data_IF_521723341683
#
_entry.id   IF_521723341683
#
_cell.length_a   1.000
_cell.length_b   1.000
_cell.length_c   1.000
_cell.angle_alpha   90.00
_cell.angle_beta   90.00
_cell.angle_gamma   90.00
#
_symmetry.space_group_name_H-M   'P 1'
#
loop_
_entity.id
_entity.type
_entity.pdbx_description
1 polymer ?
#
# COMPACT_ATOMS: atom_id res chain seq x y z
N UNK A 1 5.29 2.91 18.49
CA UNK A 1 3.76 2.22 19.19
C UNK A 1 3.15 1.18 18.18
N UNK A 2 2.80 0.16 18.38
CA UNK A 2 1.57 -0.81 18.02
C UNK A 2 0.07 -0.28 17.17
N UNK A 3 -0.04 -0.66 16.19
CA UNK A 3 -1.60 -0.86 15.96
C UNK A 3 -2.35 -1.85 16.74
N UNK A 4 -3.06 -0.85 17.47
CA UNK A 4 -4.70 -2.17 17.48
C UNK A 4 -5.61 -1.82 17.48
N UNK A 5 -6.23 -2.88 17.10
CA UNK A 5 -7.95 -3.22 16.80
C UNK A 5 -8.30 -3.68 18.13
N UNK A 6 -9.38 -3.04 18.75
CA UNK A 6 -10.08 -3.56 20.09
C UNK A 6 -11.36 -3.66 19.75
N UNK A 7 -12.01 -5.09 19.78
CA UNK A 7 -13.49 -5.28 19.31
C UNK A 7 -14.08 -4.23 18.51
N UNK A 8 -13.18 -4.44 17.05
CA UNK A 8 -13.58 -3.76 15.98
C UNK A 8 -14.96 -4.57 15.41
N UNK A 9 -15.82 -3.63 15.07
CA UNK A 9 -17.39 -4.23 14.11
C UNK A 9 -17.33 -2.91 12.85
N UNK A 10 -17.45 -3.94 12.11
CA UNK A 10 -17.97 -3.25 10.40
C UNK A 10 -19.10 -3.37 9.56
N UNK A 11 -20.02 -3.06 9.40
CA UNK A 11 -21.12 -3.88 8.69
C UNK A 11 -21.50 -2.26 7.34
N UNK A 12 -22.00 -2.96 6.36
CA UNK A 12 -22.61 -2.34 5.46
C UNK A 12 -23.92 -2.51 4.50
N UNK A 13 -24.83 -1.79 5.37
CA UNK A 13 -26.25 -2.44 5.33
C UNK A 13 -26.72 -3.12 6.12
N UNK A 14 -26.78 -4.91 5.67
CA UNK A 14 -27.33 -5.84 6.06
C UNK A 14 -26.07 -6.74 6.38
N UNK A 15 -24.92 -6.63 5.40
CA UNK A 15 -23.48 -7.12 5.17
C UNK A 15 -22.43 -6.94 6.33
N UNK A 16 -22.52 -8.14 7.14
CA UNK A 16 -21.37 -7.93 8.33
C UNK A 16 -20.05 -8.03 7.74
N UNK A 17 -19.09 -7.27 8.02
CA UNK A 17 -17.99 -7.50 7.57
C UNK A 17 -16.66 -7.69 8.20
N UNK A 18 -17.12 -6.81 9.32
CA UNK A 18 -15.86 -7.46 10.60
C UNK A 18 -16.80 -7.49 11.59
N UNK A 19 -16.11 -8.51 12.76
CA UNK A 19 -17.27 -8.59 13.89
C UNK A 19 -16.30 -8.68 15.12
N UNK A 20 -16.43 -7.97 16.28
CA UNK A 20 -15.93 -8.50 16.76
C UNK A 20 -14.34 -8.62 16.88
N UNK A 21 -13.54 -8.06 15.92
CA UNK A 21 -12.63 -7.77 15.47
C UNK A 21 -11.25 -7.60 16.52
N UNK A 22 -10.02 -8.32 16.69
CA UNK A 22 -9.28 -7.86 17.87
C UNK A 22 -7.92 -8.35 17.20
N UNK A 23 -6.93 -7.41 16.52
CA UNK A 23 -5.57 -7.28 16.33
C UNK A 23 -4.81 -6.67 16.91
N UNK A 24 -3.20 -6.90 16.77
CA UNK A 24 -2.00 -5.86 17.08
C UNK A 24 -1.03 -6.04 15.76
N UNK A 25 -0.75 -5.27 14.86
CA UNK A 25 0.17 -4.87 14.41
C UNK A 25 1.15 -4.51 15.00
N UNK A 26 2.85 -5.01 14.79
CA UNK A 26 3.62 -4.14 15.50
C UNK A 26 4.41 -3.42 14.53
N UNK A 27 4.92 -2.41 15.54
CA UNK A 27 5.44 -1.02 15.08
C UNK A 27 7.05 -1.86 14.08
N UNK A 28 7.41 -1.22 13.18
CA UNK A 28 8.24 -1.12 12.36
C UNK A 28 8.36 -2.87 11.47
N UNK A 29 7.20 -3.32 11.80
CA UNK A 29 6.93 -5.01 11.13
C UNK A 29 6.35 -4.77 9.61
N UNK A 30 6.41 -5.88 8.54
CA UNK A 30 5.31 -5.90 7.66
C UNK A 30 4.51 -6.88 8.55
N UNK A 31 3.80 -6.82 7.78
CA UNK A 31 2.19 -7.39 7.98
C UNK A 31 1.43 -8.11 7.05
N UNK A 32 1.44 -9.19 6.35
CA UNK A 32 0.42 -9.59 4.99
C UNK A 32 -1.06 -10.13 5.83
N UNK A 33 -1.79 -9.16 5.02
CA UNK A 33 -3.18 -9.66 5.59
C UNK A 33 -3.86 -10.43 4.33
N UNK A 34 -4.07 -11.81 4.67
CA UNK A 34 -4.72 -12.62 3.99
C UNK A 34 -6.01 -13.16 3.87
N UNK A 35 -6.89 -13.56 2.91
CA UNK A 35 -8.18 -14.08 3.30
C UNK A 35 -8.60 -14.09 1.96
N UNK A 36 -10.11 -15.06 2.20
CA UNK A 36 -10.84 -15.00 0.45
C UNK A 36 -11.25 -13.66 0.12
N UNK A 37 -11.79 -13.91 -0.88
CA UNK A 37 -12.54 -12.60 -1.89
C UNK A 37 -13.69 -12.07 -1.13
N UNK A 38 -13.73 -10.88 -0.28
CA UNK A 38 -15.02 -10.46 0.17
C UNK A 38 -14.84 -10.27 1.98
N UNK A 39 -14.27 -11.36 2.61
CA UNK A 39 -13.80 -11.25 3.64
C UNK A 39 -13.41 -9.85 4.46
N UNK A 40 -13.44 -8.81 4.21
CA UNK A 40 -13.15 -7.59 4.71
C UNK A 40 -12.01 -7.28 4.97
N UNK A 41 -10.92 -7.31 4.12
CA UNK A 41 -9.61 -7.02 3.90
C UNK A 41 -9.18 -5.66 3.50
N UNK A 42 -9.72 -5.11 2.50
CA UNK A 42 -10.05 -3.89 2.07
C UNK A 42 -10.81 -2.70 2.54
N UNK A 43 -11.53 -3.48 3.56
CA UNK A 43 -12.48 -2.69 4.62
C UNK A 43 -11.29 -2.28 5.94
N UNK A 44 -11.00 -3.54 6.24
CA UNK A 44 -9.93 -2.81 6.98
C UNK A 44 -8.55 -2.17 7.13
N UNK A 45 -8.54 -1.95 5.85
CA UNK A 45 -7.04 -0.76 5.38
C UNK A 45 -8.28 -0.08 5.60
N UNK A 46 -9.26 0.61 4.71
CA UNK A 46 -10.33 1.73 4.79
C UNK A 46 -10.05 2.26 6.34
N UNK A 47 -10.70 1.35 7.20
CA UNK A 47 -10.68 1.81 8.85
C UNK A 47 -9.33 2.14 9.49
N UNK A 48 -8.03 1.30 8.89
CA UNK A 48 -7.17 2.11 9.56
C UNK A 48 -6.13 3.37 8.63
N UNK A 49 -6.63 3.24 7.77
CA UNK A 49 -6.30 4.65 6.79
C UNK A 49 -7.45 6.11 7.42
N UNK A 50 -8.28 5.82 7.81
CA UNK A 50 -9.21 6.94 8.54
C UNK A 50 -10.39 7.33 7.53
N UNK A 51 -10.83 6.40 5.77
CA UNK A 51 -11.52 6.72 5.13
C UNK A 51 -12.93 6.06 5.68
N UNK A 52 -13.21 5.37 6.36
CA UNK A 52 -13.90 4.25 7.02
C UNK A 52 -14.40 4.45 9.02
N UNK A 53 -15.36 4.88 9.18
CA UNK A 53 -15.37 4.69 10.86
C UNK A 53 -15.58 3.33 11.30
N UNK A 54 -15.14 2.60 12.64
CA UNK A 54 -15.80 1.41 13.10
C UNK A 54 -17.19 1.83 13.50
N UNK A 55 -18.24 0.98 13.42
CA UNK A 55 -19.71 0.97 13.38
C UNK A 55 -19.58 0.55 15.84
N UNK A 56 -18.63 -0.37 16.07
CA UNK A 56 -18.12 -0.54 17.58
C UNK A 56 -16.22 -0.98 17.55
N UNK A 57 -16.10 -0.97 18.73
CA UNK A 57 -14.92 -0.79 19.20
C UNK A 57 -13.93 0.35 18.86
N UNK A 58 -12.50 0.01 19.03
CA UNK A 58 -12.06 0.95 18.65
C UNK A 58 -10.13 1.13 18.00
N UNK A 59 -9.64 1.96 17.12
CA UNK A 59 -8.32 1.40 16.55
C UNK A 59 -7.46 2.31 17.67
N UNK A 60 -6.40 2.27 18.01
CA UNK A 60 -5.20 2.49 18.96
C UNK A 60 -4.32 2.98 18.16
N UNK A 61 -3.18 3.75 18.68
CA UNK A 61 -1.79 3.74 18.13
C UNK A 61 -1.39 4.79 16.17
N UNK A 62 -3.19 4.88 15.84
CA UNK A 62 -3.09 5.50 14.21
C UNK A 62 -2.92 7.23 14.55
N UNK A 63 -3.38 7.88 15.60
CA UNK A 63 -2.98 9.34 15.83
C UNK A 63 -1.95 9.94 15.68
N UNK A 64 -1.97 10.92 14.93
CA UNK A 64 -0.66 11.90 14.26
C UNK A 64 -0.28 11.33 13.32
N UNK A 65 0.22 9.98 13.33
CA UNK A 65 0.71 9.23 11.96
C UNK A 65 0.59 9.53 10.89
N UNK A 66 1.45 9.80 10.23
CA UNK A 66 1.60 10.22 8.64
C UNK A 66 1.22 8.83 7.91
N UNK A 67 0.15 8.50 6.72
CA UNK A 67 -0.09 7.19 6.28
C UNK A 67 0.08 7.69 4.50
N UNK A 68 0.54 6.49 4.24
CA UNK A 68 0.41 6.19 2.85
C UNK A 68 -0.44 5.06 2.31
N UNK A 69 -0.27 5.07 0.82
CA UNK A 69 -0.92 4.12 0.46
C UNK A 69 -0.96 3.55 -0.87
N UNK A 70 -0.65 2.39 -0.89
CA UNK A 70 -0.94 2.07 -2.83
C UNK A 70 -2.71 1.20 -2.80
N UNK A 71 -3.34 1.82 -3.48
CA UNK A 71 -4.99 1.05 -3.55
C UNK A 71 -4.89 0.52 -4.61
N UNK A 72 -6.00 -0.59 -4.54
CA UNK A 72 -5.65 -1.73 -5.50
C UNK A 72 -6.30 -0.95 -6.76
N UNK A 73 -7.38 0.60 -7.03
CA UNK A 73 -6.85 1.41 -8.23
C UNK A 73 -5.80 2.31 -8.23
N UNK A 74 -5.30 2.95 -8.79
CA UNK A 74 -3.84 3.32 -8.89
C UNK A 74 -3.60 4.63 -8.68
N UNK A 75 -5.43 5.08 -8.58
CA UNK A 75 -5.55 6.73 -8.16
C UNK A 75 -4.19 7.70 -8.72
N UNK A 76 -3.56 7.81 -9.58
CA UNK A 76 -2.82 8.58 -10.09
C UNK A 76 -3.49 9.60 -10.88
N UNK A 77 -2.60 10.65 -10.89
CA UNK A 77 -2.64 11.87 -11.74
C UNK A 77 -2.34 11.65 -13.43
N UNK A 78 -3.27 11.40 -13.82
CA UNK A 78 -3.59 11.00 -15.37
C UNK A 78 -2.93 11.91 -16.41
N UNK A 79 -2.84 13.37 -16.16
CA UNK A 79 -2.83 14.34 -17.35
C UNK A 79 -1.32 14.90 -17.13
N UNK A 80 -0.67 14.02 -15.55
CA UNK A 80 0.83 14.74 -15.22
C UNK A 80 1.47 13.00 -15.57
N UNK A 81 3.18 13.79 -15.81
CA UNK A 81 3.83 12.70 -16.05
C UNK A 81 3.90 11.70 -14.69
N UNK A 82 4.81 10.37 -15.49
CA UNK A 82 5.32 9.63 -13.65
C UNK A 82 6.36 10.77 -12.55
N UNK A 83 7.45 11.24 -12.84
CA UNK A 83 8.10 12.02 -12.28
C UNK A 83 7.44 13.12 -11.05
N UNK A 84 6.09 13.81 -11.92
CA UNK A 84 5.02 14.62 -11.54
C UNK A 84 4.29 13.90 -10.46
N UNK A 85 3.84 12.71 -10.96
CA UNK A 85 3.00 12.28 -9.55
C UNK A 85 3.67 11.54 -8.33
N UNK A 86 5.05 11.01 -8.63
CA UNK A 86 6.07 11.04 -7.28
C UNK A 86 6.14 12.08 -6.25
N UNK A 87 6.42 13.24 -7.43
CA UNK A 87 6.97 14.54 -6.08
C UNK A 87 5.86 14.87 -6.15
N UNK A 88 4.90 14.97 -6.29
CA UNK A 88 3.02 15.50 -5.40
C UNK A 88 3.33 15.33 -4.36
N UNK A 89 3.75 13.93 -3.57
CA UNK A 89 3.63 13.21 -2.20
C UNK A 89 4.68 13.82 -1.37
N UNK A 90 5.64 14.25 -2.50
CA UNK A 90 7.06 14.96 -1.30
C UNK A 90 7.72 16.17 -2.17
N UNK A 91 7.06 17.02 -2.01
CA UNK A 91 7.73 18.06 -2.77
C UNK A 91 9.34 18.83 -2.54
N UNK A 92 9.87 18.00 -1.35
CA UNK A 92 11.09 18.03 -1.21
C UNK A 92 12.19 17.64 -1.85
N UNK A 93 11.79 16.20 -2.47
CA UNK A 93 12.51 14.94 -3.40
C UNK A 93 12.75 15.91 -4.99
N UNK A 94 13.99 16.51 -5.35
CA UNK A 94 14.16 16.80 -6.35
C UNK A 94 13.75 16.06 -7.59
N UNK A 95 13.80 16.66 -9.05
CA UNK A 95 13.59 15.89 -10.17
C UNK A 95 14.45 15.15 -10.67
N UNK A 96 15.66 14.99 -10.17
CA UNK A 96 16.83 13.40 -10.70
C UNK A 96 16.27 12.81 -9.55
N UNK A 97 16.03 12.87 -8.51
CA UNK A 97 15.83 11.86 -7.66
C UNK A 97 14.30 10.76 -8.19
N UNK A 98 13.44 11.81 -8.55
CA UNK A 98 12.05 11.01 -8.88
C UNK A 98 12.62 9.72 -9.90
N UNK A 99 13.45 10.72 -10.88
CA UNK A 99 13.72 10.04 -12.24
C UNK A 99 14.57 8.86 -12.13
N UNK A 100 15.56 8.70 -10.86
CA UNK A 100 16.29 7.82 -10.23
C UNK A 100 15.07 6.39 -9.77
N UNK A 101 14.31 6.62 -9.06
CA UNK A 101 13.26 6.05 -8.63
C UNK A 101 12.52 5.06 -9.99
N UNK A 102 12.21 6.23 -10.86
CA UNK A 102 11.72 5.39 -12.12
C UNK A 102 12.50 4.62 -12.67
N UNK A 103 13.96 5.20 -13.36
CA UNK A 103 14.70 4.20 -13.81
C UNK A 103 15.02 2.79 -13.24
N UNK A 104 15.02 2.88 -11.97
CA UNK A 104 15.23 1.65 -11.12
C UNK A 104 14.31 0.60 -11.56
N UNK A 105 12.97 0.94 -11.75
CA UNK A 105 12.31 -0.03 -11.82
C UNK A 105 11.17 -0.24 -13.51
N UNK A 106 12.53 0.23 -14.01
CA UNK A 106 12.61 -0.03 -15.40
C UNK A 106 11.12 1.03 -16.39
N UNK A 107 11.75 2.05 -16.00
CA UNK A 107 10.48 3.62 -16.40
C UNK A 107 11.45 4.74 -17.11
N UNK A 108 12.85 4.28 -17.11
CA UNK A 108 13.88 5.62 -17.78
C UNK A 108 12.52 6.25 -18.72
N UNK A 109 12.38 5.31 -20.41
CA UNK A 109 12.16 5.77 -21.00
C UNK A 109 10.34 6.49 -21.20
N UNK A 110 9.97 6.14 -20.29
CA UNK A 110 8.60 7.28 -19.81
C UNK A 110 8.27 7.97 -18.61
N UNK A 111 9.48 8.55 -18.37
CA UNK A 111 9.38 9.88 -17.06
C UNK A 111 8.67 11.28 -17.61
N UNK A 112 8.87 11.50 -18.59
CA UNK A 112 8.10 12.87 -18.66
C UNK A 112 6.61 12.56 -19.37
N UNK A 113 6.29 10.95 -19.88
CA UNK A 113 5.06 10.65 -20.52
C UNK A 113 3.54 11.06 -19.45
N UNK A 114 2.83 11.40 -20.39
CA UNK A 114 1.89 12.08 -19.09
C UNK A 114 0.83 10.10 -18.89
N UNK A 115 0.85 10.50 -17.54
CA UNK A 115 0.29 8.70 -16.75
C UNK A 115 -0.62 7.87 -17.62
N UNK A 116 -1.93 8.22 -18.17
CA UNK A 116 -2.48 8.14 -18.91
C UNK A 116 -1.99 7.09 -20.34
N UNK A 117 -1.16 7.38 -20.78
CA UNK A 117 -0.38 6.61 -21.92
C UNK A 117 0.42 5.22 -21.55
N UNK A 118 0.48 5.35 -20.16
CA UNK A 118 1.24 4.21 -19.57
C UNK A 118 0.33 3.21 -19.48
N UNK A 119 1.05 1.85 -19.64
CA UNK A 119 0.64 0.55 -19.62
C UNK A 119 0.06 0.23 -17.84
N UNK A 120 -0.55 -1.04 -17.77
CA UNK A 120 -1.17 -0.85 -16.73
C UNK A 120 -0.35 -1.46 -15.49
N UNK A 121 0.73 -2.30 -15.96
CA UNK A 121 1.86 -2.53 -15.07
C UNK A 121 3.10 -1.45 -15.24
N UNK A 122 2.94 -0.56 -15.64
CA UNK A 122 3.77 0.88 -15.56
C UNK A 122 2.66 2.09 -14.55
N UNK A 123 1.71 2.04 -14.63
CA UNK A 123 0.86 2.97 -13.95
C UNK A 123 1.40 2.11 -12.44
N UNK A 124 0.91 0.69 -11.79
CA UNK A 124 1.43 0.51 -10.85
C UNK A 124 2.56 0.58 -10.40
N UNK A 125 3.63 0.25 -11.09
CA UNK A 125 4.63 1.04 -10.45
C UNK A 125 4.89 2.52 -10.17
N UNK A 126 4.40 3.47 -10.88
CA UNK A 126 4.62 4.80 -10.79
C UNK A 126 3.56 4.82 -9.39
N UNK A 127 2.39 4.39 -8.99
CA UNK A 127 1.76 4.00 -7.87
C UNK A 127 2.38 3.59 -6.50
N UNK A 128 3.09 1.92 -6.90
CA UNK A 128 4.14 2.32 -5.63
C UNK A 128 5.08 3.00 -5.52
N UNK A 129 6.25 3.76 -6.13
CA UNK A 129 6.92 4.92 -6.32
C UNK A 129 6.31 5.72 -5.47
N UNK A 130 5.36 6.27 -6.33
CA UNK A 130 4.77 7.34 -5.33
C UNK A 130 4.26 7.07 -3.82
N UNK A 131 3.82 5.83 -3.55
CA UNK A 131 3.17 5.72 -2.12
C UNK A 131 4.92 5.76 -1.41
N UNK A 132 5.82 5.08 -1.79
CA UNK A 132 7.25 5.09 -1.69
C UNK A 132 7.61 6.31 -1.41
N UNK A 133 7.81 7.29 -1.82
CA UNK A 133 8.16 8.59 -1.66
C UNK A 133 8.04 9.12 -1.03
N UNK A 134 6.60 9.30 -0.60
CA UNK A 134 6.03 10.01 0.61
C UNK A 134 6.92 9.62 1.54
N UNK A 135 6.48 10.91 2.75
CA UNK A 135 7.22 10.50 4.39
C UNK A 135 5.76 10.05 4.87
N UNK A 136 6.16 8.80 5.57
CA UNK A 136 5.11 8.11 6.31
C UNK A 136 5.75 7.17 7.70
N UNK A 137 4.91 6.96 8.47
CA UNK A 137 5.01 6.23 9.64
C UNK A 137 4.30 4.62 9.57
N UNK A 138 3.42 5.00 8.59
CA UNK A 138 2.96 3.50 8.22
C UNK A 138 2.49 3.70 6.75
N UNK A 139 2.65 2.33 6.04
CA UNK A 139 2.52 2.00 4.74
C UNK A 139 1.15 1.00 4.72
N UNK A 140 0.59 1.46 4.01
CA UNK A 140 -0.73 0.44 3.76
C UNK A 140 -1.08 0.15 1.89
N UNK A 141 -1.22 -1.28 1.43
CA UNK A 141 -1.22 -1.58 0.34
C UNK A 141 -2.02 -2.75 -0.06
N UNK A 142 -3.02 -2.40 -1.30
CA UNK A 142 -3.97 -3.44 -1.29
C UNK A 142 -3.91 -3.88 -2.41
N UNK A 143 -2.95 -5.20 -2.77
CA UNK A 143 -2.81 -5.69 -3.83
C UNK A 143 -1.36 -5.24 -4.73
N UNK A 144 -0.71 -4.73 -3.65
CA UNK A 144 0.34 -3.83 -4.41
C UNK A 144 1.06 -4.33 -5.95
N UNK A 145 1.55 -5.67 -6.03
CA UNK A 145 1.83 -6.32 -6.99
C UNK A 145 0.95 -6.86 -8.27
N UNK A 146 -0.71 -6.47 -7.94
CA UNK A 146 -1.23 -7.27 -8.96
C UNK A 146 -1.41 -6.77 -10.71
N UNK A 147 -1.28 -7.56 -11.20
CA UNK A 147 -0.89 -7.26 -13.02
C UNK A 147 0.32 -6.67 -13.40
N UNK A 148 1.45 -7.20 -12.32
CA UNK A 148 2.36 -6.89 -12.78
C UNK A 148 2.90 -8.67 -13.06
N UNK A 149 3.97 -8.75 -14.75
CA UNK A 149 4.29 -10.22 -14.84
C UNK A 149 5.74 -10.15 -13.88
N UNK A 150 5.57 -11.85 -13.78
CA UNK A 150 6.66 -12.27 -13.03
C UNK A 150 8.31 -11.51 -12.58
N UNK A 151 8.67 -11.03 -13.73
CA UNK A 151 10.15 -10.59 -13.95
C UNK A 151 9.93 -9.25 -13.14
N UNK A 152 8.75 -8.87 -13.79
CA UNK A 152 8.75 -7.06 -13.10
C UNK A 152 8.40 -7.26 -11.62
N UNK A 153 7.77 -8.05 -11.02
CA UNK A 153 7.09 -8.44 -9.71
C UNK A 153 7.93 -8.69 -9.18
N UNK A 154 9.31 -9.35 -9.28
CA UNK A 154 10.70 -9.65 -8.77
C UNK A 154 11.20 -8.47 -8.38
N UNK A 155 11.80 -7.34 -9.56
CA UNK A 155 12.15 -6.37 -9.42
C UNK A 155 11.62 -5.32 -8.14
N UNK A 156 10.35 -5.90 -8.27
CA UNK A 156 9.61 -4.25 -7.58
C UNK A 156 9.43 -4.81 -6.25
N UNK A 157 9.49 -6.31 -6.05
CA UNK A 157 9.31 -6.85 -4.50
C UNK A 157 10.94 -6.45 -3.71
N UNK A 158 11.77 -6.63 -4.44
CA UNK A 158 13.09 -6.45 -3.82
C UNK A 158 13.29 -4.69 -3.42
N UNK A 159 12.94 -3.97 -4.34
CA UNK A 159 12.80 -2.33 -4.35
C UNK A 159 12.12 -2.21 -3.20
N UNK A 160 10.79 -2.57 -3.06
CA UNK A 160 9.74 -2.57 -2.40
C UNK A 160 10.59 -3.25 -0.37
N UNK A 161 11.01 -4.03 -0.54
CA UNK A 161 11.42 -4.53 0.61
C UNK A 161 12.72 -3.73 1.08
N UNK A 162 13.41 -3.80 0.19
CA UNK A 162 14.44 -2.42 0.58
C UNK A 162 14.37 -1.22 1.27
N UNK A 163 13.12 -0.44 0.54
CA UNK A 163 12.34 0.68 1.02
C UNK A 163 11.91 1.02 2.26
N UNK A 164 11.16 -0.50 2.33
CA UNK A 164 10.36 -0.60 3.87
C UNK A 164 10.82 -1.33 5.18
N UNK A 165 12.32 -1.18 5.28
CA UNK A 165 12.96 -1.87 5.62
C UNK A 165 12.72 -1.30 7.19
N UNK A 166 12.70 -1.96 8.62
CA UNK A 166 11.91 -0.94 9.78
C UNK A 166 10.90 0.25 9.84
N UNK A 167 9.71 -0.32 8.87
CA UNK A 167 8.47 0.24 8.51
C UNK A 167 7.22 -0.19 8.92
N UNK A 168 6.11 0.37 9.38
CA UNK A 168 5.30 -0.01 9.68
C UNK A 168 4.93 -0.46 8.37
N UNK A 169 4.27 -1.62 8.19
CA UNK A 169 3.58 -2.23 6.52
C UNK A 169 2.67 -2.67 7.47
N UNK A 170 1.43 -2.82 5.68
CA UNK A 170 0.14 -3.71 6.25
C UNK A 170 0.21 -3.55 4.33
N UNK A 171 0.38 -5.31 3.89
CA UNK A 171 0.18 -5.52 2.83
C UNK A 171 -0.81 -6.63 2.70
N UNK A 172 -2.18 -6.53 1.87
CA UNK A 172 -3.20 -7.00 1.08
C UNK A 172 -2.80 -7.76 0.32
N UNK A 173 -2.82 -9.23 0.33
CA UNK A 173 -2.39 -10.08 -0.96
C UNK A 173 -3.37 -11.09 -0.54
N UNK A 174 -3.67 -11.69 -1.92
CA UNK A 174 -4.41 -12.97 -2.06
C UNK A 174 -3.57 -14.33 -2.21
N UNK A 175 -2.41 -13.90 -2.35
CA UNK A 175 -1.33 -14.51 -3.49
C UNK A 175 -0.10 -15.13 -1.97
N UNK A 176 -0.38 -16.58 -2.26
CA UNK A 176 0.44 -16.87 -0.81
C UNK A 176 2.21 -16.82 -1.07
N UNK A 177 2.18 -16.93 -2.32
CA UNK A 177 3.97 -16.78 -2.88
C UNK A 177 4.45 -15.41 -2.35
N UNK A 178 3.53 -14.19 -2.78
CA UNK A 178 3.76 -12.48 -2.53
C UNK A 178 3.62 -12.61 -1.12
N UNK A 179 2.81 -13.30 -0.16
CA UNK A 179 3.21 -13.33 1.14
C UNK A 179 4.13 -14.12 1.49
N UNK A 180 4.91 -15.15 1.13
CA UNK A 180 6.20 -15.63 1.27
C UNK A 180 7.21 -14.79 0.98
N UNK A 181 7.33 -14.38 0.04
CA UNK A 181 8.22 -13.09 -0.74
C UNK A 181 8.28 -12.05 0.21
N UNK A 182 7.52 -11.31 0.53
CA UNK A 182 7.56 -10.55 1.29
C UNK A 182 7.83 -10.47 2.88
N UNK A 183 7.57 -11.80 3.62
CA UNK A 183 8.00 -12.25 4.73
C UNK A 183 7.37 -11.37 5.58
N UNK A 184 7.90 -11.53 6.96
CA UNK A 184 6.99 -10.53 8.23
C UNK A 184 5.76 -11.62 8.54
N UNK A 185 4.70 -11.14 9.68
CA UNK A 185 3.69 -11.52 10.14
C UNK A 185 2.62 -11.79 9.04
N UNK A 186 1.50 -13.00 9.10
CA UNK A 186 0.52 -12.78 8.13
C UNK A 186 -0.49 -13.32 9.06
N UNK A 187 -1.47 -12.65 8.68
CA UNK A 187 -2.61 -12.68 9.14
C UNK A 187 -3.65 -13.08 8.60
N UNK A 188 -4.70 -13.97 8.83
CA UNK A 188 -5.58 -14.51 8.10
C UNK A 188 -6.88 -13.86 8.33
N UNK A 189 -7.55 -13.06 7.79
CA UNK A 189 -9.11 -13.24 7.78
C UNK A 189 -10.10 -13.77 7.92
#
# INVERSE_FOLDING_TARGET
MAIELQNVCKAFGEKQVLQDFSHTFPEGELTCVMGPSGCGKTTLLSLLLGLEQPDAGEILGMEGRRKSAVFQEDRLCENASAVSNIRLVNPALSKGEAEAMLRELGLGDSLDQPVRTLSGGMKRRVAILRALAAEYDVLFCDEPFKGLDQATKAQVLDYFLARTQGKTVLVVTHDPEEAKSLGGHTLLL
#
